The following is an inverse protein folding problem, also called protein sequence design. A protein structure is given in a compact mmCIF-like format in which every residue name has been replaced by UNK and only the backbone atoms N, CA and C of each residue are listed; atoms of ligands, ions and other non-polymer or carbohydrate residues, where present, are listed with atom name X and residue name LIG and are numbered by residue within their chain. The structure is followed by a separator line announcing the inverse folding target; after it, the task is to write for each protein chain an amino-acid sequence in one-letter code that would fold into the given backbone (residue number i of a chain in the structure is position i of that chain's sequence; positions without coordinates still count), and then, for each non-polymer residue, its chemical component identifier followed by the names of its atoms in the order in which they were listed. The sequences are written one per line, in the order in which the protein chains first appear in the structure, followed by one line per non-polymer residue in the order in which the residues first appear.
data_IF_832135952332
#
_entry.id   IF_832135952332
#
_cell.length_a   1.000
_cell.length_b   1.000
_cell.length_c   1.000
_cell.angle_alpha   90.00
_cell.angle_beta   90.00
_cell.angle_gamma   90.00
#
_symmetry.space_group_name_H-M   'P 1'
#
loop_
_entity.id
_entity.type
_entity.pdbx_description
1 polymer ?
#
# COMPACT_ATOMS: atom_id res chain seq x y z
N UNK A 1 11.48 -66.11 -19.15
CA UNK A 1 12.19 -65.57 -18.58
C UNK A 1 13.02 -64.76 -19.47
N UNK A 2 12.76 -63.90 -20.08
CA UNK A 2 13.24 -63.26 -21.05
C UNK A 2 13.50 -61.78 -20.63
N UNK A 3 15.11 -61.72 -20.65
CA UNK A 3 15.40 -60.55 -20.16
C UNK A 3 15.63 -59.10 -21.63
N UNK A 4 14.54 -58.60 -21.37
CA UNK A 4 14.33 -57.22 -22.27
C UNK A 4 16.12 -56.63 -22.31
N UNK A 5 16.62 -56.19 -23.15
CA UNK A 5 17.94 -55.63 -23.47
C UNK A 5 17.27 -54.26 -23.10
N UNK A 6 18.05 -53.29 -22.73
CA UNK A 6 18.00 -51.82 -22.84
C UNK A 6 18.01 -51.69 -23.60
N UNK A 7 17.37 -50.85 -24.20
CA UNK A 7 18.06 -49.83 -25.66
C UNK A 7 18.32 -48.32 -25.55
N UNK A 8 19.90 -48.29 -25.63
CA UNK A 8 20.06 -47.32 -25.13
C UNK A 8 19.92 -46.40 -26.18
N UNK A 9 18.93 -45.60 -25.90
CA UNK A 9 18.37 -44.13 -26.36
C UNK A 9 19.60 -43.37 -26.58
N UNK A 10 19.77 -42.86 -28.00
CA UNK A 10 21.30 -41.92 -28.13
C UNK A 10 20.31 -40.76 -28.22
N UNK A 11 20.15 -39.80 -27.17
CA UNK A 11 19.81 -38.37 -27.36
C UNK A 11 20.47 -37.39 -27.68
N UNK A 12 19.91 -36.78 -29.11
CA UNK A 12 20.90 -35.52 -29.99
C UNK A 12 21.61 -34.53 -28.51
N UNK A 13 22.31 -34.27 -28.85
CA UNK A 13 22.76 -33.06 -27.53
C UNK A 13 21.80 -31.89 -27.77
N UNK A 14 21.35 -31.43 -28.60
CA UNK A 14 20.19 -30.39 -29.21
C UNK A 14 19.10 -30.86 -28.36
N UNK A 15 18.75 -32.00 -28.52
CA UNK A 15 17.21 -32.57 -27.80
C UNK A 15 17.38 -32.04 -26.42
N UNK A 16 18.31 -33.26 -25.70
CA UNK A 16 18.85 -33.32 -24.32
C UNK A 16 18.77 -31.49 -24.00
N UNK A 17 19.53 -30.55 -24.47
CA UNK A 17 19.69 -29.28 -24.11
C UNK A 17 18.09 -28.34 -24.05
N UNK A 18 17.30 -28.39 -25.07
CA UNK A 18 15.95 -28.23 -25.14
C UNK A 18 15.43 -28.67 -24.32
N UNK A 19 15.34 -29.83 -23.93
CA UNK A 19 13.79 -30.74 -23.05
C UNK A 19 14.82 -30.24 -21.42
N UNK A 20 16.28 -30.41 -21.48
CA UNK A 20 16.51 -29.96 -19.90
C UNK A 20 16.05 -28.37 -19.71
N UNK A 21 16.17 -27.78 -20.86
CA UNK A 21 15.90 -25.95 -20.58
C UNK A 21 14.63 -25.52 -20.26
N UNK A 22 13.42 -26.20 -21.80
CA UNK A 22 12.50 -25.99 -21.37
C UNK A 22 11.76 -26.31 -19.43
N UNK A 23 12.53 -27.77 -19.54
CA UNK A 23 12.16 -28.32 -17.99
C UNK A 23 12.16 -26.89 -16.78
N UNK A 24 13.47 -26.70 -16.43
CA UNK A 24 13.87 -26.21 -15.63
C UNK A 24 13.49 -24.52 -15.53
N UNK A 25 13.35 -24.23 -16.54
CA UNK A 25 12.94 -22.81 -17.17
C UNK A 25 11.44 -22.97 -16.80
N UNK A 26 10.75 -23.97 -17.02
CA UNK A 26 9.43 -23.55 -16.22
C UNK A 26 9.00 -23.52 -14.86
N UNK A 27 10.37 -24.20 -13.97
CA UNK A 27 10.16 -24.00 -12.78
C UNK A 27 10.48 -22.66 -12.53
N UNK A 28 11.66 -22.14 -13.10
CA UNK A 28 11.86 -20.57 -12.59
C UNK A 28 10.45 -19.88 -12.87
N UNK A 29 10.13 -19.76 -14.07
CA UNK A 29 8.13 -18.91 -14.49
C UNK A 29 7.73 -19.30 -13.18
N UNK A 30 7.64 -20.48 -12.97
CA UNK A 30 6.25 -20.84 -12.01
C UNK A 30 6.78 -20.12 -10.61
N UNK A 31 7.90 -20.23 -10.17
CA UNK A 31 7.89 -18.83 -8.76
C UNK A 31 7.83 -17.65 -9.43
N UNK A 32 8.30 -16.99 -10.31
CA UNK A 32 8.35 -15.85 -10.57
C UNK A 32 6.21 -15.22 -10.77
N UNK A 33 5.88 -16.19 -11.37
CA UNK A 33 4.19 -16.26 -11.11
C UNK A 33 3.49 -16.36 -10.09
N UNK A 34 4.04 -16.99 -9.12
CA UNK A 34 3.53 -17.64 -7.94
C UNK A 34 4.18 -16.11 -7.38
N UNK A 35 5.11 -15.35 -7.01
CA UNK A 35 5.28 -14.23 -6.08
C UNK A 35 4.88 -13.36 -7.06
N UNK A 36 4.69 -12.88 -8.07
CA UNK A 36 3.15 -12.35 -8.64
C UNK A 36 2.02 -11.96 -8.21
N UNK A 37 1.58 -13.41 -7.75
CA UNK A 37 0.13 -13.51 -7.38
C UNK A 37 0.32 -13.04 -6.03
N UNK A 38 1.25 -13.22 -5.03
CA UNK A 38 1.66 -12.78 -4.13
C UNK A 38 1.25 -11.48 -3.60
N UNK A 39 2.19 -10.78 -4.80
CA UNK A 39 2.00 -9.29 -5.41
C UNK A 39 1.02 -8.26 -5.43
N UNK A 40 0.18 -9.27 -6.07
CA UNK A 40 -1.06 -8.73 -6.43
C UNK A 40 -1.99 -8.15 -5.93
N UNK A 41 -1.90 -7.17 -5.84
CA UNK A 41 -3.35 -6.02 -5.37
C UNK A 41 -4.42 -6.84 -4.86
N UNK A 42 -5.31 -6.82 -3.33
CA UNK A 42 -6.53 -7.34 -3.29
C UNK A 42 -7.18 -6.86 -4.16
N UNK A 43 -7.92 -8.29 -4.61
CA UNK A 43 -9.09 -8.10 -5.53
C UNK A 43 -9.82 -6.72 -6.22
N UNK A 44 -10.14 -6.08 -5.30
CA UNK A 44 -10.66 -4.33 -5.72
C UNK A 44 -10.20 -2.89 -5.02
N UNK A 45 -8.79 -2.99 -5.42
CA UNK A 45 -7.53 -2.01 -5.18
C UNK A 45 -8.61 -0.32 -5.00
N UNK A 46 -10.11 -0.33 -5.57
CA UNK A 46 -11.00 0.72 -5.16
C UNK A 46 -12.36 0.47 -4.44
N UNK A 47 -11.86 -0.72 -4.09
CA UNK A 47 -13.23 -0.83 -2.60
C UNK A 47 -13.48 -0.16 -1.37
N UNK A 48 -14.59 0.21 -1.13
CA UNK A 48 -14.30 1.20 -0.09
C UNK A 48 -13.66 0.45 1.37
N UNK A 49 -12.53 1.09 2.06
CA UNK A 49 -12.15 0.77 2.83
C UNK A 49 -13.24 1.20 4.48
N UNK A 50 -12.88 0.08 5.07
CA UNK A 50 -13.42 0.07 6.00
C UNK A 50 -13.66 1.59 6.85
N UNK A 51 -14.40 2.37 7.62
CA UNK A 51 -14.59 3.64 8.75
C UNK A 51 -13.54 2.88 9.61
N UNK A 52 -12.61 4.05 10.01
CA UNK A 52 -11.76 3.89 11.52
C UNK A 52 -12.67 3.99 12.33
N UNK A 53 -14.08 4.07 12.83
CA UNK A 53 -15.35 4.64 13.44
C UNK A 53 -16.49 3.37 13.51
N UNK A 54 -16.74 2.77 14.32
CA UNK A 54 -17.70 1.30 14.33
C UNK A 54 -19.01 2.05 13.47
N UNK A 55 -19.60 3.48 14.11
CA UNK A 55 -20.90 3.59 13.59
C UNK A 55 -20.39 5.43 13.40
N UNK A 56 -19.93 5.85 11.77
CA UNK A 56 -19.68 7.52 12.04
C UNK A 56 -21.49 8.15 11.64
N UNK A 57 -21.92 8.69 12.99
CA UNK A 57 -22.87 9.57 12.43
C UNK A 57 -22.09 11.05 13.17
N UNK A 58 -21.94 11.95 12.89
CA UNK A 58 -21.73 13.46 12.89
C UNK A 58 -23.11 13.69 13.88
N UNK A 59 -22.58 14.53 14.96
CA UNK A 59 -23.71 15.06 16.03
C UNK A 59 -23.95 16.52 15.88
N UNK A 60 -23.20 17.27 15.38
CA UNK A 60 -22.75 18.29 14.78
C UNK A 60 -22.09 19.06 13.83
N UNK A 61 -22.28 20.00 12.88
CA UNK A 61 -21.02 20.76 11.71
C UNK A 61 -20.74 21.89 12.51
N UNK A 62 -19.65 22.39 12.38
CA UNK A 62 -19.00 23.57 12.97
C UNK A 62 -18.67 24.17 11.49
N UNK A 63 -19.31 25.61 11.16
CA UNK A 63 -19.09 26.17 9.80
C UNK A 63 -18.23 27.30 9.98
N UNK A 64 -16.86 27.27 9.64
CA UNK A 64 -15.78 28.39 9.82
C UNK A 64 -15.85 29.36 8.76
N UNK A 65 -16.07 30.72 8.72
CA UNK A 65 -15.80 31.45 6.99
C UNK A 65 -14.40 31.97 7.47
N UNK A 66 -13.40 32.03 6.88
CA UNK A 66 -12.13 32.33 7.13
C UNK A 66 -11.82 33.13 5.70
N UNK A 67 -11.27 34.41 5.99
CA UNK A 67 -11.24 34.83 4.82
C UNK A 67 -9.57 33.89 4.30
N UNK A 68 -9.70 33.54 2.71
CA UNK A 68 -8.87 32.21 2.00
C UNK A 68 -8.83 30.89 2.65
N UNK A 69 -9.53 30.74 3.50
CA UNK A 69 -9.72 29.38 4.00
C UNK A 69 -8.61 28.62 5.21
N UNK A 70 -8.86 27.57 5.81
CA UNK A 70 -7.74 27.27 6.36
C UNK A 70 -6.83 26.95 6.27
N UNK A 71 -5.31 27.62 6.25
CA UNK A 71 -3.87 27.17 6.02
C UNK A 71 -3.25 26.28 6.48
N UNK A 72 -2.55 25.59 6.02
CA UNK A 72 -1.76 24.18 6.50
C UNK A 72 -1.32 24.30 8.06
N UNK A 73 -0.64 26.18 7.79
CA UNK A 73 -0.17 26.17 9.33
C UNK A 73 -1.05 26.25 10.44
N UNK A 74 -2.46 26.40 9.82
CA UNK A 74 -3.48 26.42 10.63
C UNK A 74 -4.15 25.29 11.40
N UNK A 75 -3.60 24.16 10.13
CA UNK A 75 -4.58 22.94 10.41
C UNK A 75 -3.94 21.75 11.15
N UNK A 76 -2.28 21.83 10.84
CA UNK A 76 -1.89 20.96 11.03
C UNK A 76 -0.38 20.95 11.95
N UNK A 77 -0.19 22.43 12.52
CA UNK A 77 0.73 22.74 13.39
C UNK A 77 0.08 22.49 14.78
N UNK A 78 0.92 21.89 15.62
CA UNK A 78 0.64 21.97 17.08
C UNK A 78 0.66 23.33 17.78
N UNK A 79 0.05 23.84 18.32
CA UNK A 79 0.39 25.23 18.82
C UNK A 79 0.35 25.56 20.14
N UNK A 80 1.56 24.33 21.03
CA UNK A 80 1.44 24.18 22.26
C UNK A 80 1.47 25.76 22.94
N UNK A 81 2.06 27.33 22.52
CA UNK A 81 1.81 28.08 23.34
C UNK A 81 0.17 28.41 23.13
N UNK A 82 -0.53 28.42 22.26
CA UNK A 82 -2.29 28.40 22.18
C UNK A 82 -2.97 27.68 23.32
N UNK A 83 -2.58 26.51 23.46
CA UNK A 83 -2.94 25.46 24.29
C UNK A 83 -2.68 25.66 26.17
N UNK A 84 -1.78 26.33 25.94
CA UNK A 84 -0.88 27.00 27.52
C UNK A 84 -1.80 28.50 28.13
N UNK A 85 -2.64 29.25 26.99
CA UNK A 85 -3.06 30.76 26.78
C UNK A 85 -4.60 30.39 26.38
N UNK A 86 -5.11 29.20 26.43
CA UNK A 86 -6.31 29.15 26.56
C UNK A 86 -7.02 28.92 27.58
N UNK A 87 -8.21 29.98 27.45
CA UNK A 87 -9.18 30.95 28.38
C UNK A 87 -8.57 31.97 28.54
N UNK A 88 -7.12 32.18 28.54
CA UNK A 88 -6.89 33.96 28.83
C UNK A 88 -6.92 34.78 28.04
N UNK A 89 -7.00 36.04 28.47
CA UNK A 89 -7.40 36.97 27.42
C UNK A 89 -6.29 37.20 26.78
N UNK A 90 -6.25 37.63 25.36
CA UNK A 90 -5.16 38.07 24.46
C UNK A 90 -3.88 38.88 25.03
N UNK A 91 -2.60 38.74 25.29
CA UNK A 91 -1.63 38.89 25.89
C UNK A 91 -1.58 40.55 24.73
N UNK A 92 -1.32 42.04 25.86
CA UNK A 92 -1.12 42.91 24.74
C UNK A 92 0.18 43.00 24.26
N UNK A 93 0.88 42.60 24.45
CA UNK A 93 2.23 42.18 23.66
C UNK A 93 2.14 41.96 21.87
N UNK A 94 1.07 41.16 21.72
CA UNK A 94 0.34 40.96 20.40
C UNK A 94 0.20 42.19 19.59
N UNK A 95 -0.12 43.33 20.16
CA UNK A 95 -0.44 44.43 19.12
C UNK A 95 -2.34 44.66 19.20
N UNK A 96 -2.39 45.68 18.71
CA UNK A 96 -4.18 45.65 18.08
C UNK A 96 -4.31 44.40 17.28
N UNK A 97 -5.75 43.90 17.41
CA UNK A 97 -6.54 42.79 16.23
C UNK A 97 -6.52 43.71 15.05
N UNK A 98 -6.31 43.72 14.12
CA UNK A 98 -7.16 44.01 12.68
C UNK A 98 -8.33 43.85 12.45
#
# INVERSE_FOLDING_TARGET
MERKGVVAVMIPRRAFLRDSFCGFGSLALLSLLCEERLRAAPAAPLAPKKPHLANPRAKAVIFLFMAGGPSHLETFDPKPLLNKLDGKPRPAEFGEAK
#
